data_IF_449661420369
#
_entry.id   IF_449661420369
#
_cell.length_a   1.000
_cell.length_b   1.000
_cell.length_c   1.000
_cell.angle_alpha   90.00
_cell.angle_beta   90.00
_cell.angle_gamma   90.00
#
_symmetry.space_group_name_H-M   'P 1'
#
loop_
_entity.id
_entity.type
_entity.pdbx_description
1 polymer ?
#
# COMPACT_ATOMS: atom_id res chain seq x y z
N UNK A 1 7.00 24.51 5.94
CA UNK A 1 5.89 23.68 6.26
C UNK A 1 6.51 22.69 5.81
N UNK A 2 6.48 21.47 6.58
CA UNK A 2 7.25 20.09 5.54
C UNK A 2 6.64 19.82 4.16
N UNK A 3 7.19 19.46 3.30
CA UNK A 3 5.92 18.88 1.67
C UNK A 3 5.68 17.88 1.94
N UNK A 4 4.30 17.54 1.49
CA UNK A 4 3.67 16.13 1.43
C UNK A 4 4.11 14.92 0.62
N UNK A 5 3.97 13.83 1.12
CA UNK A 5 4.21 12.76 0.83
C UNK A 5 4.00 12.71 -0.52
N UNK A 6 2.61 12.41 -0.68
CA UNK A 6 1.41 12.31 -1.39
C UNK A 6 0.76 13.70 -2.08
N UNK A 7 0.13 14.11 -3.02
CA UNK A 7 -1.25 15.07 -3.10
C UNK A 7 -1.76 14.70 -4.09
N UNK A 8 -3.09 14.66 -4.07
CA UNK A 8 -3.94 14.38 -4.80
C UNK A 8 -5.20 15.51 -4.80
N UNK A 9 -5.17 16.26 -5.98
CA UNK A 9 -5.88 17.58 -6.26
C UNK A 9 -7.20 17.51 -7.76
N UNK A 10 -8.24 16.88 -7.11
CA UNK A 10 -9.56 16.92 -8.12
C UNK A 10 -8.87 15.89 -8.66
N UNK A 11 -9.09 14.76 -8.26
CA UNK A 11 -8.23 13.17 -9.05
C UNK A 11 -9.53 12.74 -9.49
N UNK A 12 -9.50 12.44 -10.95
CA UNK A 12 -10.48 12.10 -11.57
C UNK A 12 -10.01 10.57 -11.95
N UNK A 13 -10.57 9.61 -11.65
CA UNK A 13 -10.12 8.32 -13.41
C UNK A 13 -11.39 7.73 -13.58
N UNK A 14 -11.35 7.58 -15.07
CA UNK A 14 -12.73 6.58 -15.80
C UNK A 14 -11.78 5.42 -16.72
N UNK A 15 -12.93 4.82 -16.45
CA UNK A 15 -12.46 3.61 -17.32
C UNK A 15 -13.68 3.59 -18.64
N UNK A 16 -13.15 3.94 -19.62
CA UNK A 16 -14.17 4.50 -20.37
C UNK A 16 -15.04 5.11 -20.23
N UNK A 17 -16.29 5.24 -20.52
CA UNK A 17 -17.13 6.48 -19.90
C UNK A 17 -17.74 5.66 -18.73
N UNK A 18 -17.11 4.83 -17.61
CA UNK A 18 -17.75 4.58 -16.13
C UNK A 18 -16.68 5.69 -15.42
N UNK A 19 -16.68 6.22 -14.44
CA UNK A 19 -16.19 6.97 -13.56
C UNK A 19 -15.64 6.19 -12.34
N UNK A 20 -14.75 6.24 -11.84
CA UNK A 20 -14.21 4.83 -10.93
C UNK A 20 -13.51 6.24 -9.91
N UNK A 21 -13.00 7.36 -10.22
CA UNK A 21 -13.18 8.28 -9.06
C UNK A 21 -13.41 9.77 -9.53
N UNK A 22 -14.37 10.66 -9.00
CA UNK A 22 -14.44 11.80 -9.39
C UNK A 22 -15.00 13.22 -8.62
N UNK A 23 -12.93 13.12 -8.89
CA UNK A 23 -12.46 14.57 -8.35
C UNK A 23 -12.85 14.60 -6.54
N UNK A 24 -11.68 13.25 -6.16
CA UNK A 24 -11.14 13.12 -5.08
C UNK A 24 -9.67 14.07 -4.65
N UNK A 25 -9.66 14.68 -3.17
CA UNK A 25 -8.62 15.38 -2.83
C UNK A 25 -7.66 14.78 -1.47
N UNK A 26 -6.67 14.41 -1.58
CA UNK A 26 -5.91 13.49 -0.40
C UNK A 26 -4.75 14.22 -0.84
N UNK A 27 -4.37 14.48 0.83
CA UNK A 27 -2.71 15.08 1.42
C UNK A 27 -2.14 14.27 2.16
N UNK A 28 -1.14 13.33 1.74
CA UNK A 28 -0.53 12.83 2.74
C UNK A 28 0.96 13.20 3.74
N UNK A 29 0.46 13.23 4.54
CA UNK A 29 2.04 13.87 5.81
C UNK A 29 3.31 13.15 5.57
N UNK A 30 4.21 13.61 5.93
CA UNK A 30 5.18 12.42 6.14
C UNK A 30 5.10 11.78 7.39
N UNK A 31 5.38 10.44 7.52
CA UNK A 31 5.28 9.61 8.31
C UNK A 31 4.13 9.12 9.14
N UNK A 32 2.76 9.99 8.49
CA UNK A 32 1.85 9.49 8.00
C UNK A 32 0.94 7.88 7.96
N UNK A 33 0.14 7.25 8.59
CA UNK A 33 -0.65 6.10 8.69
C UNK A 33 -1.80 6.33 8.26
N UNK A 34 -2.00 6.28 6.66
CA UNK A 34 -3.23 6.18 6.32
C UNK A 34 -4.05 5.17 6.24
N UNK A 35 -5.57 5.16 6.57
CA UNK A 35 -6.40 3.73 5.68
C UNK A 35 -7.56 4.42 4.96
N UNK A 36 -7.66 3.87 3.69
CA UNK A 36 -8.31 4.20 2.62
C UNK A 36 -9.69 2.67 3.24
N UNK A 37 -10.82 3.02 3.56
CA UNK A 37 -12.00 2.09 3.55
C UNK A 37 -13.10 2.41 2.71
N UNK A 38 -13.66 1.48 2.31
CA UNK A 38 -14.79 1.33 1.64
C UNK A 38 -15.24 -0.06 1.12
N UNK A 39 -16.85 -0.18 0.09
CA UNK A 39 -16.96 -1.10 0.14
C UNK A 39 -16.29 -1.59 -1.04
N UNK A 40 -16.68 -2.79 -1.87
CA UNK A 40 -15.93 -3.69 -2.67
C UNK A 40 -16.21 -2.68 -4.02
N UNK A 41 -15.00 -2.60 -4.84
CA UNK A 41 -15.42 -1.91 -6.27
C UNK A 41 -15.35 -0.37 -6.01
N UNK A 42 -15.61 0.12 -4.75
CA UNK A 42 -15.72 1.66 -4.63
C UNK A 42 -14.08 2.50 -4.74
N UNK A 43 -13.16 1.92 -5.87
CA UNK A 43 -12.13 2.23 -6.70
C UNK A 43 -11.07 2.42 -5.37
N UNK A 44 -10.50 1.74 -4.58
CA UNK A 44 -9.59 1.78 -3.40
C UNK A 44 -8.15 1.67 -3.90
N UNK A 45 -8.50 0.29 -4.55
CA UNK A 45 -7.40 -0.06 -5.46
C UNK A 45 -6.89 0.59 -6.26
N UNK A 46 -7.74 1.48 -6.81
CA UNK A 46 -7.26 2.54 -8.18
C UNK A 46 -6.69 3.90 -7.58
N UNK A 47 -6.99 3.97 -6.28
CA UNK A 47 -5.84 5.18 -5.82
C UNK A 47 -4.73 4.74 -5.59
N UNK A 48 -4.41 3.12 -4.97
CA UNK A 48 -3.14 2.67 -4.92
C UNK A 48 -2.26 2.59 -5.87
N UNK A 49 -2.69 2.19 -6.76
CA UNK A 49 -1.82 1.77 -8.57
C UNK A 49 -2.11 3.92 -8.98
N UNK A 50 -2.63 4.45 -8.91
CA UNK A 50 -1.93 5.98 -9.08
C UNK A 50 -1.25 6.20 -8.67
N UNK A 51 -0.79 6.24 -7.06
CA UNK A 51 -0.31 6.54 -5.74
C UNK A 51 1.36 5.95 -6.41
N UNK A 52 1.20 4.54 -6.50
CA UNK A 52 2.19 3.90 -7.18
C UNK A 52 2.60 4.18 -8.26
N UNK A 53 1.82 4.73 -9.04
CA UNK A 53 2.62 5.23 -10.91
C UNK A 53 2.06 4.31 -11.81
N UNK A 54 1.11 3.32 -11.88
CA UNK A 54 0.94 2.28 -12.73
C UNK A 54 -0.26 2.73 -13.32
N UNK A 55 -0.79 3.75 -13.29
CA UNK A 55 -1.75 4.10 -13.27
C UNK A 55 -2.15 5.70 -13.77
N UNK A 56 -1.92 6.39 -15.05
CA UNK A 56 -2.24 8.54 -14.88
C UNK A 56 -3.81 8.75 -14.20
N UNK A 57 -4.05 10.05 -13.75
CA UNK A 57 -5.53 10.32 -13.43
C UNK A 57 -5.78 10.90 -14.53
N UNK A 58 -7.15 10.65 -15.21
CA UNK A 58 -7.65 10.74 -16.13
C UNK A 58 -8.08 12.28 -16.67
N UNK A 59 -7.94 12.91 -14.88
CA UNK A 59 -8.10 14.53 -14.66
C UNK A 59 -7.22 14.84 -12.97
N UNK A 60 -7.70 15.96 -12.85
CA UNK A 60 -6.91 16.50 -11.85
C UNK A 60 -5.22 16.62 -11.80
N UNK A 61 -4.72 16.09 -10.56
CA UNK A 61 -3.18 16.29 -10.49
C UNK A 61 -2.66 15.26 -9.35
N UNK A 62 -1.59 14.44 -9.50
CA UNK A 62 -1.02 13.75 -8.76
C UNK A 62 0.42 14.25 -8.42
N UNK A 63 0.95 14.20 -7.30
CA UNK A 63 2.38 14.49 -7.09
C UNK A 63 2.67 13.80 -6.11
N UNK A 64 3.73 13.42 -5.48
CA UNK A 64 5.05 12.32 -5.04
C UNK A 64 5.71 12.96 -4.49
N UNK A 65 6.07 13.58 -3.47
CA UNK A 65 7.01 14.19 -2.84
C UNK A 65 7.23 15.80 -3.41
N UNK A 66 6.32 16.30 -3.60
CA UNK A 66 5.91 17.54 -4.65
C UNK A 66 6.49 17.39 -6.28
N UNK A 67 6.82 16.06 -6.46
CA UNK A 67 7.16 16.06 -8.08
C UNK A 67 5.87 15.81 -8.79
N UNK A 68 4.99 16.21 -9.57
CA UNK A 68 3.96 16.02 -10.36
C UNK A 68 3.93 14.22 -11.13
N UNK A 69 3.10 13.51 -11.37
CA UNK A 69 3.50 12.19 -11.65
C UNK A 69 2.42 12.34 -13.29
N UNK A 70 3.50 12.99 -13.77
CA UNK A 70 2.77 12.76 -15.10
C UNK A 70 3.27 12.02 -16.43
N UNK A 71 4.20 11.24 -16.11
CA UNK A 71 4.27 10.03 -16.76
C UNK A 71 4.09 8.33 -15.87
N UNK A 72 4.00 7.39 -16.35
CA UNK A 72 3.87 6.18 -15.47
C UNK A 72 5.16 5.72 -15.47
N UNK A 73 4.94 5.16 -13.73
CA UNK A 73 6.29 4.78 -13.39
C UNK A 73 7.72 3.67 -14.21
N UNK A 74 7.56 3.16 -15.26
CA UNK A 74 8.20 2.82 -16.10
C UNK A 74 9.04 3.84 -17.02
N UNK A 75 8.02 4.72 -16.99
CA UNK A 75 8.57 5.66 -18.14
C UNK A 75 9.94 6.89 -17.29
N UNK A 76 9.67 6.52 -15.94
CA UNK A 76 10.48 7.76 -15.27
C UNK A 76 11.69 7.54 -15.90
N UNK A 77 12.72 8.41 -15.46
CA UNK A 77 13.83 8.43 -15.23
C UNK A 77 14.60 7.88 -13.88
N UNK A 78 13.57 8.91 -12.79
CA UNK A 78 14.07 8.78 -11.61
C UNK A 78 12.31 8.98 -10.58
N UNK A 79 12.13 7.65 -10.45
CA UNK A 79 10.71 7.48 -9.94
C UNK A 79 11.00 7.79 -8.03
N UNK A 80 9.51 8.39 -8.10
CA UNK A 80 10.19 8.34 -6.36
C UNK A 80 9.69 6.75 -5.96
N UNK A 81 10.28 6.78 -4.41
CA UNK A 81 10.36 5.62 -3.73
C UNK A 81 9.10 5.14 -3.18
N UNK A 82 7.91 4.89 -4.31
CA UNK A 82 7.04 4.21 -3.64
C UNK A 82 6.90 2.43 -3.79
N UNK A 83 6.31 1.93 -2.54
CA UNK A 83 6.99 0.54 -2.60
C UNK A 83 5.54 -0.27 -2.22
N UNK A 84 4.73 -0.90 -3.47
CA UNK A 84 3.74 -2.02 -3.23
C UNK A 84 3.71 -2.77 -3.17
N UNK A 85 2.87 -3.19 -1.77
CA UNK A 85 2.61 -4.63 -1.33
C UNK A 85 1.48 -5.30 -2.14
N UNK A 86 1.23 -5.82 -2.87
CA UNK A 86 -0.12 -6.31 -3.43
C UNK A 86 -0.71 -7.24 -2.86
N UNK A 87 -1.93 -7.41 -3.00
CA UNK A 87 -3.26 -8.95 -2.21
C UNK A 87 -2.79 -9.81 -2.65
N UNK A 88 -2.32 -10.35 -3.53
CA UNK A 88 -1.74 -11.51 -4.09
C UNK A 88 0.20 -10.83 -4.23
N UNK A 89 1.02 -11.97 -3.21
CA UNK A 89 2.15 -11.81 -2.97
C UNK A 89 3.40 -10.92 -5.04
N UNK A 90 2.59 -11.65 -5.89
CA UNK A 90 2.98 -10.94 -6.87
C UNK A 90 4.63 -11.16 -6.94
N UNK A 91 4.70 -12.62 -5.94
CA UNK A 91 6.54 -13.17 -5.96
C UNK A 91 6.85 -13.98 -7.80
N UNK A 92 7.81 -13.78 -8.44
CA UNK A 92 8.32 -14.20 -9.50
C UNK A 92 8.54 -16.01 -9.19
N UNK A 93 7.68 -16.63 -10.41
CA UNK A 93 7.39 -17.65 -9.40
C UNK A 93 8.65 -18.63 -10.23
N UNK A 94 9.51 -18.01 -10.90
CA UNK A 94 10.83 -18.43 -11.28
C UNK A 94 11.70 -18.44 -10.99
N UNK A 95 11.57 -17.32 -9.61
CA UNK A 95 12.99 -16.89 -8.94
C UNK A 95 13.30 -17.33 -7.70
N UNK A 96 14.08 -17.59 -6.67
CA UNK A 96 14.50 -18.00 -5.25
C UNK A 96 13.90 -17.05 -4.43
N UNK A 97 13.28 -17.08 -3.38
CA UNK A 97 13.53 -16.05 -2.48
C UNK A 97 13.69 -14.81 -2.09
N UNK A 98 15.25 -15.22 -2.47
CA UNK A 98 16.24 -14.58 -2.47
C UNK A 98 16.26 -13.52 -3.43
N UNK A 99 16.19 -13.88 -4.83
CA UNK A 99 16.21 -13.01 -5.83
C UNK A 99 14.75 -12.36 -6.00
N UNK A 100 13.75 -12.83 -5.16
CA UNK A 100 12.60 -12.20 -4.95
C UNK A 100 12.77 -10.99 -4.32
N UNK A 101 13.59 -11.13 -3.23
CA UNK A 101 13.24 -10.06 -2.37
C UNK A 101 14.37 -9.09 -3.07
N UNK A 102 15.53 -9.47 -3.36
CA UNK A 102 16.63 -8.83 -3.98
C UNK A 102 16.39 -8.35 -4.95
N UNK A 103 15.68 -8.63 -6.04
CA UNK A 103 15.21 -8.30 -7.25
C UNK A 103 16.16 -6.86 -7.86
N UNK A 104 15.69 -5.73 -6.85
CA UNK A 104 15.70 -4.05 -7.06
C UNK A 104 17.27 -4.11 -7.08
N UNK A 105 18.02 -4.80 -6.06
CA UNK A 105 19.29 -4.82 -5.73
C UNK A 105 20.06 -5.59 -6.89
N UNK A 106 19.75 -7.01 -7.22
CA UNK A 106 20.43 -7.39 -8.92
C UNK A 106 20.55 -6.61 -9.76
N UNK A 107 19.25 -6.07 -9.97
CA UNK A 107 19.35 -5.56 -11.11
C UNK A 107 19.36 -3.64 -11.14
N UNK A 108 19.43 -3.07 -10.14
CA UNK A 108 19.81 -1.99 -9.99
C UNK A 108 21.32 -1.14 -9.64
N UNK A 109 21.71 -1.96 -8.57
CA UNK A 109 22.50 -1.65 -7.50
C UNK A 109 24.11 -2.11 -8.43
N UNK A 110 25.30 -1.92 -8.10
CA UNK A 110 26.66 -2.14 -8.27
C UNK A 110 27.45 -2.85 -6.79
N UNK A 111 26.48 -3.29 -5.70
CA UNK A 111 26.70 -4.00 -4.66
C UNK A 111 27.17 -5.65 -5.34
N UNK A 112 28.11 -5.97 -4.41
CA UNK A 112 28.97 -6.84 -4.62
C UNK A 112 27.42 -8.42 -4.19
N UNK A 113 27.84 -9.33 -4.77
CA UNK A 113 26.63 -10.28 -4.27
C UNK A 113 26.31 -10.65 -2.95
N UNK A 114 27.39 -11.14 -1.50
CA UNK A 114 27.72 -11.07 -0.62
C UNK A 114 27.00 -9.61 0.09
N UNK A 115 27.10 -8.76 -0.18
CA UNK A 115 26.17 -7.53 0.37
C UNK A 115 24.95 -7.20 -0.25
N UNK A 116 24.30 -8.09 -1.16
CA UNK A 116 22.97 -8.07 -1.99
C UNK A 116 21.92 -9.09 -0.42
N UNK A 117 23.33 -10.35 -0.48
CA UNK A 117 22.65 -11.34 0.51
C UNK A 117 22.08 -10.96 1.60
N UNK A 118 23.43 -10.37 2.43
CA UNK A 118 23.03 -9.63 3.74
C UNK A 118 21.87 -8.96 3.75
N UNK A 119 21.85 -7.99 2.98
CA UNK A 119 20.47 -7.06 3.16
C UNK A 119 18.69 -7.42 2.97
N UNK A 120 19.38 -9.12 1.95
CA UNK A 120 18.09 -9.91 1.71
C UNK A 120 18.23 -10.97 2.94
N UNK A 121 18.44 -10.94 3.50
CA UNK A 121 18.69 -11.99 4.52
C UNK A 121 18.42 -11.91 6.33
N UNK A 122 19.06 -9.49 6.38
CA UNK A 122 18.22 -8.76 7.22
C UNK A 122 16.63 -8.90 7.21
N UNK A 123 16.36 -8.61 6.09
CA UNK A 123 14.87 -8.44 5.60
C UNK A 123 13.98 -9.44 5.46
N UNK A 124 14.50 -10.63 5.26
CA UNK A 124 13.98 -11.48 5.73
C UNK A 124 13.41 -12.14 7.51
N UNK A 125 14.54 -11.80 8.45
CA UNK A 125 14.66 -12.04 9.68
C UNK A 125 13.72 -11.18 10.16
N UNK A 126 13.84 -9.97 9.71
CA UNK A 126 12.83 -8.62 10.20
C UNK A 126 11.80 -8.46 9.91
N UNK A 127 11.00 -9.83 8.67
CA UNK A 127 9.29 -10.28 8.37
C UNK A 127 9.02 -11.69 9.16
N UNK A 128 10.35 -12.09 9.93
CA UNK A 128 10.07 -13.46 11.08
C UNK A 128 10.35 -14.84 10.28
N UNK A 129 11.32 -14.56 8.80
CA UNK A 129 11.18 -15.97 8.08
C UNK A 129 12.97 -15.97 8.13
N UNK A 130 13.26 -17.46 8.17
CA UNK A 130 14.14 -17.99 8.30
C UNK A 130 14.72 -17.64 7.31
N UNK A 131 16.28 -17.42 7.03
CA UNK A 131 17.00 -17.10 5.96
C UNK A 131 17.16 -18.45 5.41
N UNK A 132 17.44 -19.76 5.33
CA UNK A 132 17.76 -20.89 4.92
C UNK A 132 16.31 -20.74 4.02
N UNK A 133 15.24 -20.09 3.68
CA UNK A 133 13.87 -20.46 2.82
C UNK A 133 14.66 -19.59 1.58
N UNK A 134 15.91 -18.92 1.57
CA UNK A 134 15.96 -18.00 0.54
C UNK A 134 16.45 -18.92 -0.55
N UNK A 135 16.69 -19.50 -0.77
CA UNK A 135 17.12 -20.74 -2.00
C UNK A 135 15.57 -21.19 -2.52
N UNK A 136 14.69 -21.31 -1.71
CA UNK A 136 13.57 -21.81 -2.04
C UNK A 136 12.72 -21.04 -3.23
N UNK A 137 11.75 -21.45 -3.88
CA UNK A 137 10.72 -20.97 -5.13
C UNK A 137 9.51 -20.70 -4.18
N UNK A 138 8.74 -19.64 -4.83
CA UNK A 138 7.53 -19.10 -4.36
C UNK A 138 6.79 -20.15 -3.86
N UNK A 139 6.20 -21.48 -4.84
CA UNK A 139 5.67 -22.14 -4.95
C UNK A 139 5.66 -23.47 -3.73
N UNK A 140 6.69 -23.30 -3.40
CA UNK A 140 7.13 -24.53 -2.10
C UNK A 140 6.81 -23.68 -0.97
N UNK A 141 6.00 -22.39 -0.84
CA UNK A 141 6.09 -21.34 0.78
C UNK A 141 4.37 -21.99 0.77
N UNK A 142 4.05 -21.54 2.12
CA UNK A 142 2.78 -21.60 2.52
C UNK A 142 2.26 -19.87 2.15
N UNK A 143 0.94 -19.44 1.52
CA UNK A 143 0.83 -18.38 1.37
C UNK A 143 1.22 -17.71 2.20
N UNK A 144 0.92 -17.35 3.50
CA UNK A 144 1.44 -17.07 4.64
C UNK A 144 3.06 -16.50 4.43
N UNK A 145 3.34 -17.07 4.21
CA UNK A 145 5.19 -17.26 4.09
C UNK A 145 5.40 -16.21 2.65
N UNK A 146 4.49 -16.43 1.72
CA UNK A 146 4.82 -15.44 0.51
C UNK A 146 4.01 -14.28 0.63
N UNK A 147 3.37 -13.92 1.66
CA UNK A 147 3.34 -12.43 1.66
C UNK A 147 4.09 -12.26 2.87
N UNK A 148 4.63 -12.60 3.67
CA UNK A 148 6.20 -12.15 4.28
C UNK A 148 7.22 -11.73 3.76
N UNK A 149 7.51 -12.71 2.42
CA UNK A 149 8.44 -12.30 1.64
C UNK A 149 8.11 -11.10 0.93
N UNK A 150 6.97 -10.72 0.36
CA UNK A 150 6.49 -9.54 -0.35
C UNK A 150 6.77 -8.20 0.63
N UNK A 151 6.69 -8.58 2.08
CA UNK A 151 7.21 -7.27 2.57
C UNK A 151 8.36 -7.36 2.82
N UNK A 152 9.12 -8.98 2.92
CA UNK A 152 10.91 -8.44 3.07
C UNK A 152 11.31 -7.64 1.40
N UNK A 153 10.56 -8.11 0.59
CA UNK A 153 10.64 -7.28 -0.71
C UNK A 153 10.69 -5.23 -0.56
N UNK A 154 9.54 -5.40 0.10
CA UNK A 154 9.13 -4.15 0.31
C UNK A 154 10.19 -3.37 1.48
N UNK A 155 10.64 -3.96 2.42
CA UNK A 155 12.11 -3.39 3.22
C UNK A 155 13.29 -2.62 2.08
N UNK A 156 13.83 -3.63 1.00
CA UNK A 156 14.87 -3.52 0.29
C UNK A 156 14.80 -2.03 -0.09
N UNK A 157 15.36 -1.46 0.23
CA UNK A 157 16.03 0.15 -0.05
C UNK A 157 16.75 0.32 -2.10
N UNK A 158 16.03 1.47 -2.87
CA UNK A 158 16.97 1.09 -4.21
C UNK A 158 18.14 1.91 -3.76
N UNK A 159 18.95 1.84 -3.79
CA UNK A 159 20.74 2.27 -3.89
C UNK A 159 20.48 3.75 -4.52
N UNK A 160 19.69 3.86 -5.67
CA UNK A 160 19.55 4.90 -6.95
C UNK A 160 18.64 5.80 -6.43
N UNK A 161 17.65 5.63 -5.28
CA UNK A 161 17.13 6.87 -4.93
C UNK A 161 18.02 7.25 -3.60
N UNK A 162 18.01 8.96 -3.51
CA UNK A 162 18.40 9.80 -2.52
C UNK A 162 17.77 9.18 -0.88
N UNK A 163 18.12 8.46 -0.28
CA UNK A 163 18.31 8.46 1.09
C UNK A 163 17.29 10.02 2.06
N UNK A 164 17.19 10.91 1.31
CA UNK A 164 17.11 12.33 1.45
C UNK A 164 14.87 11.88 1.66
N UNK A 165 14.56 11.14 0.44
CA UNK A 165 13.01 11.36 0.19
C UNK A 165 12.69 9.68 1.20
N UNK A 166 11.80 9.44 1.85
CA UNK A 166 11.00 8.74 3.14
C UNK A 166 10.28 7.68 2.14
N UNK A 167 10.48 6.83 1.84
CA UNK A 167 9.35 5.64 1.01
C UNK A 167 7.99 6.09 1.18
N UNK A 168 7.43 5.44 0.35
CA UNK A 168 5.43 5.69 0.65
C UNK A 168 5.12 4.67 0.55
N UNK A 169 4.77 3.56 1.54
CA UNK A 169 4.70 2.46 1.47
C UNK A 169 2.96 2.12 1.17
N UNK A 170 2.28 1.21 -0.18
CA UNK A 170 1.03 1.10 0.04
C UNK A 170 0.85 -1.02 0.04
N UNK A 171 -0.28 -0.87 0.82
CA UNK A 171 -0.54 -2.38 0.91
C UNK A 171 -2.01 -2.23 0.61
N UNK A 172 -2.12 -3.28 -0.53
CA UNK A 172 -3.41 -3.44 -1.45
C UNK A 172 -4.32 -4.85 -0.43
N UNK A 173 -5.26 -4.18 0.09
CA UNK A 173 -6.23 -5.73 1.05
C UNK A 173 -5.01 -6.35 1.67
N UNK A 174 -4.47 -5.94 2.20
CA UNK A 174 -2.75 -7.41 2.62
C UNK A 174 -3.58 -8.28 3.96
N UNK A 175 -4.44 -8.31 4.62
CA UNK A 175 -5.04 -9.45 5.52
C UNK A 175 -6.35 -10.17 4.64
N UNK A 176 -6.53 -9.71 3.56
CA UNK A 176 -7.58 -10.65 2.53
C UNK A 176 -7.01 -11.93 2.94
N UNK A 177 -8.58 -12.92 2.77
CA UNK A 177 -8.47 -14.40 2.96
C UNK A 177 -7.57 -14.87 3.94
N UNK A 178 -6.97 -13.94 5.18
CA UNK A 178 -6.44 -14.94 6.64
C UNK A 178 -6.85 -14.95 6.97
N UNK A 179 -6.47 -15.68 8.25
CA UNK A 179 -7.28 -16.02 9.62
C UNK A 179 -6.91 -14.97 10.43
N UNK A 180 -8.01 -14.69 11.53
CA UNK A 180 -7.88 -13.66 12.66
C UNK A 180 -6.19 -13.57 12.98
N UNK A 181 -5.65 -14.84 13.57
CA UNK A 181 -4.24 -15.02 13.91
C UNK A 181 -3.46 -14.40 12.78
N UNK A 182 -3.44 -14.94 11.48
CA UNK A 182 -2.74 -14.32 10.55
C UNK A 182 -3.10 -13.16 10.05
N UNK A 183 -3.63 -12.11 10.31
CA UNK A 183 -4.60 -11.14 10.23
C UNK A 183 -3.71 -9.94 10.89
N UNK A 184 -3.19 -10.06 12.50
CA UNK A 184 -2.79 -9.84 13.40
C UNK A 184 -1.52 -9.70 13.17
N UNK A 185 -0.51 -10.73 12.71
CA UNK A 185 0.93 -10.84 12.39
C UNK A 185 1.25 -9.99 11.36
N UNK A 186 -0.04 -9.75 10.09
CA UNK A 186 0.57 -8.89 8.75
C UNK A 186 -0.02 -7.49 9.02
N UNK A 187 -0.73 -7.14 10.21
CA UNK A 187 -1.57 -5.38 10.82
C UNK A 187 0.06 -5.28 11.66
N UNK A 188 0.36 -6.16 12.70
CA UNK A 188 1.61 -5.66 13.05
C UNK A 188 3.02 -5.84 12.17
N UNK A 189 3.57 -6.40 11.02
CA UNK A 189 4.09 -6.01 10.27
C UNK A 189 4.06 -4.73 9.58
N UNK A 190 2.55 -4.78 9.27
CA UNK A 190 2.82 -3.20 8.49
C UNK A 190 3.23 -1.99 9.07
N UNK A 191 3.17 -2.19 10.21
CA UNK A 191 2.98 -1.12 11.02
C UNK A 191 4.81 -1.05 11.16
N UNK A 192 5.35 -1.99 11.82
CA UNK A 192 7.10 -2.89 11.38
C UNK A 192 7.63 -1.71 10.22
N UNK A 193 7.02 -2.35 9.10
CA UNK A 193 7.37 -2.45 8.35
C UNK A 193 7.83 -0.40 7.99
N UNK A 194 6.48 -0.39 8.21
CA UNK A 194 6.33 1.18 7.79
C UNK A 194 7.07 2.22 8.91
N UNK A 195 7.40 1.68 10.08
CA UNK A 195 8.73 2.30 11.34
C UNK A 195 10.14 2.68 10.44
N UNK A 196 10.25 0.66 10.37
CA UNK A 196 11.86 0.35 10.15
C UNK A 196 11.75 1.21 9.06
N UNK A 197 11.18 1.34 7.50
CA UNK A 197 11.39 2.17 6.43
C UNK A 197 11.25 4.04 6.65
N UNK A 198 11.18 4.30 7.85
CA UNK A 198 10.46 5.66 8.52
C UNK A 198 10.11 6.39 7.58
N UNK A 199 8.89 5.31 6.76
CA UNK A 199 8.15 5.81 5.49
C UNK A 199 6.80 6.62 6.42
N UNK A 200 5.67 6.66 5.18
CA UNK A 200 4.54 7.12 5.63
C UNK A 200 3.76 5.82 4.78
N UNK A 201 2.27 5.38 4.94
CA UNK A 201 2.19 4.53 4.33
C UNK A 201 0.35 4.66 4.31
N UNK A 202 -0.33 4.02 3.56
CA UNK A 202 -1.45 4.08 2.58
C UNK A 202 -2.01 2.43 2.49
N UNK A 203 -2.67 2.09 3.41
CA UNK A 203 -3.50 0.72 3.51
C UNK A 203 -4.91 0.69 2.87
N UNK A 204 -5.02 -0.12 1.99
CA UNK A 204 -6.84 -0.65 1.35
C UNK A 204 -6.91 -1.71 2.34
N UNK A 205 -8.10 -1.12 3.09
CA UNK A 205 -8.61 -2.49 3.55
C UNK A 205 -10.45 -2.47 3.69
N UNK A 206 -11.07 -3.42 4.01
CA UNK A 206 -12.17 -3.58 4.32
C UNK A 206 -12.49 -4.13 5.70
N UNK A 207 -11.01 -4.64 6.46
CA UNK A 207 -11.24 -5.55 7.68
C UNK A 207 -10.81 -4.69 8.92
N UNK A 208 -11.96 -4.64 9.66
CA UNK A 208 -11.90 -3.72 10.47
C UNK A 208 -10.73 -4.08 11.78
N UNK A 209 -10.13 -5.24 12.38
CA UNK A 209 -9.34 -5.32 12.62
C UNK A 209 -7.66 -3.90 12.18
N UNK A 210 -7.70 -4.43 10.80
CA UNK A 210 -6.85 -3.46 9.89
C UNK A 210 -7.03 -2.42 10.11
N UNK A 211 -7.98 -1.87 10.00
CA UNK A 211 -8.30 -0.10 10.60
C UNK A 211 -7.81 0.14 11.66
N UNK A 212 -8.05 -0.51 12.98
CA UNK A 212 -7.80 -0.91 14.23
C UNK A 212 -6.37 -0.36 14.69
N UNK A 213 -5.37 -1.32 14.08
CA UNK A 213 -4.02 -1.60 14.36
C UNK A 213 -3.14 -0.79 13.08
N UNK A 214 -3.58 -0.13 11.91
CA UNK A 214 -2.52 0.29 10.96
C UNK A 214 -2.97 1.86 11.03
N UNK A 215 -4.76 2.29 11.35
CA UNK A 215 -4.73 3.50 11.18
C UNK A 215 -4.05 4.53 12.02
N UNK A 216 -3.93 6.01 11.63
CA UNK A 216 -3.47 7.24 12.19
C UNK A 216 -4.74 8.16 12.17
N UNK A 217 -4.76 7.34 10.51
CA UNK A 217 -5.92 8.99 9.43
C UNK A 217 -6.59 7.25 9.10
N UNK A 218 -8.15 7.75 8.99
CA UNK A 218 -9.15 7.34 7.97
C UNK A 218 -9.71 7.83 7.11
N UNK A 219 -10.14 7.06 5.86
CA UNK A 219 -10.49 8.39 4.60
C UNK A 219 -11.68 6.70 3.95
N UNK A 220 -12.94 7.33 3.93
CA UNK A 220 -13.88 6.59 3.42
C UNK A 220 -14.06 6.88 2.23
N UNK A 221 -13.94 6.21 0.83
CA UNK A 221 -14.56 6.06 -0.43
C UNK A 221 -15.48 5.43 -0.87
N UNK A 222 -16.56 6.19 -1.43
CA UNK A 222 -18.00 5.80 -1.69
C UNK A 222 -18.36 6.15 -2.81
N UNK A 223 -18.74 5.50 -3.64
CA UNK A 223 -18.82 5.91 -5.05
C UNK A 223 -18.25 6.95 -6.07
N UNK A 224 -17.09 7.50 -6.01
CA UNK A 224 -15.69 7.81 -6.26
C UNK A 224 -15.24 9.08 -5.48
N UNK A 225 -15.96 9.03 -4.47
CA UNK A 225 -15.74 10.23 -3.70
C UNK A 225 -15.43 9.60 -2.39
N UNK A 226 -14.73 10.69 -1.61
CA UNK A 226 -14.26 10.53 -0.11
C UNK A 226 -15.20 11.46 0.36
N UNK A 227 -16.05 10.32 1.38
CA UNK A 227 -17.51 10.61 2.01
C UNK A 227 -17.27 11.15 3.44
N UNK A 228 -15.49 10.58 4.10
CA UNK A 228 -15.26 11.03 4.88
C UNK A 228 -13.90 10.97 5.04
N UNK A 229 -13.51 11.95 6.07
CA UNK A 229 -12.13 11.27 6.75
C UNK A 229 -11.64 12.20 7.80
N UNK A 230 -10.77 11.64 8.26
CA UNK A 230 -10.66 12.21 10.32
C UNK A 230 -9.64 11.44 10.97
N UNK A 231 -9.32 11.28 12.55
CA UNK A 231 -8.55 10.08 12.80
C UNK A 231 -9.16 9.14 13.35
N UNK A 232 -8.52 8.11 13.44
CA UNK A 232 -8.69 7.04 13.61
C UNK A 232 -10.30 7.40 15.63
N UNK A 233 -9.84 8.13 15.97
CA UNK A 233 -10.38 8.18 17.16
C UNK A 233 -11.95 9.09 16.81
N UNK A 234 -11.79 10.13 15.86
CA UNK A 234 -12.94 10.57 15.38
C UNK A 234 -14.00 9.42 14.45
N UNK A 235 -13.37 8.74 13.88
CA UNK A 235 -13.57 7.44 12.63
C UNK A 235 -14.73 6.50 14.13
N UNK A 236 -13.99 6.49 15.35
CA UNK A 236 -15.15 5.99 15.97
C UNK A 236 -16.34 6.28 16.34
N UNK A 237 -16.40 8.23 16.81
CA UNK A 237 -17.02 8.75 17.53
C UNK A 237 -18.30 9.46 16.29
N UNK A 238 -17.77 9.08 14.85
CA UNK A 238 -18.02 9.68 14.15
C UNK A 238 -19.74 9.28 13.77
N UNK A 239 -20.74 10.35 13.69
CA UNK A 239 -21.83 9.66 13.47
C UNK A 239 -22.01 10.37 12.11
N UNK A 240 -21.37 10.79 11.10
CA UNK A 240 -21.03 10.26 9.73
C UNK A 240 -22.29 8.80 8.63
N UNK A 241 -23.25 9.58 8.36
CA UNK A 241 -24.20 8.22 8.03
C UNK A 241 -23.74 6.66 7.14
N UNK A 242 -22.16 7.18 6.27
CA UNK A 242 -21.50 6.62 5.98
C UNK A 242 -20.47 5.61 6.56
N UNK A 243 -19.88 6.20 7.56
CA UNK A 243 -18.81 5.56 8.38
C UNK A 243 -19.69 4.81 9.43
N UNK A 244 -20.67 5.42 9.83
CA UNK A 244 -21.82 4.54 10.79
C UNK A 244 -22.78 2.90 10.38
N UNK A 245 -22.39 3.75 8.95
CA UNK A 245 -23.00 2.20 8.03
C UNK A 245 -22.20 0.81 7.61
N UNK A 246 -20.92 1.92 7.71
CA UNK A 246 -19.52 0.69 7.07
C UNK A 246 -19.14 0.14 8.38
N UNK A 247 -19.22 0.99 9.51
CA UNK A 247 -18.29 0.23 10.81
C UNK A 247 -19.35 -0.93 11.28
N UNK A 248 -20.93 -0.50 10.96
CA UNK A 248 -22.05 -1.50 11.69
C UNK A 248 -22.21 -2.92 10.80
N UNK A 249 -21.32 -2.88 9.74
CA UNK A 249 -21.79 -3.61 8.35
C UNK A 249 -23.37 -3.40 8.53
N UNK A 250 -24.13 -2.48 8.31
CA UNK A 250 -25.54 -2.24 7.98
C UNK A 250 -25.85 -2.29 6.69
N UNK A 251 -27.08 -3.21 6.31
CA UNK A 251 -27.45 -3.07 5.03
C UNK A 251 -27.88 -1.61 4.66
N UNK A 252 -28.93 -1.31 6.05
CA UNK A 252 -29.88 0.10 5.90
C UNK A 252 -28.69 1.66 6.18
N UNK A 253 -28.58 2.58 5.05
CA UNK A 253 -27.86 3.66 5.04
C UNK A 253 -27.53 4.11 3.60
N UNK A 254 -26.50 5.01 3.24
CA UNK A 254 -26.45 5.78 1.91
C UNK A 254 -25.70 4.95 1.30
N UNK A 255 -25.23 3.44 1.44
CA UNK A 255 -24.29 2.74 0.74
C UNK A 255 -24.75 2.09 0.31
N UNK A 256 -25.56 1.67 -1.30
CA UNK A 256 -25.97 0.35 -1.49
C UNK A 256 -25.31 -0.53 -2.00
N UNK A 257 -25.61 -2.02 -1.66
CA UNK A 257 -24.99 -3.01 -2.21
C UNK A 257 -24.63 -2.85 -3.23
N UNK A 258 -23.61 -2.84 -4.20
CA UNK A 258 -23.70 -2.70 -5.48
C UNK A 258 -24.05 -4.08 -6.07
N UNK A 259 -24.60 -3.99 -7.49
CA UNK A 259 -25.25 -5.44 -7.83
C UNK A 259 -24.11 -4.46 -8.82
N UNK A 260 -22.97 -5.49 -9.19
CA UNK A 260 -22.11 -5.13 -9.84
C UNK A 260 -20.94 -6.09 -10.52
#
# INVERSE_FOLDING_TARGET
MVAPVAELRGVEMRWGARPVLAGVDLVLQPGERLVVVGPSGSGKSTILRLLAGLQLPTGGSLSIHGIPQTYLRLDQRHPPDVRLVFQNPALLGSLSVRENVGFLLYRCSRLADAEIRQRVDQALEAVGLSVNIGEQLPGELSGGMQKRVSFARALINDPSIPSSQLPLLLFDEPTAGLDPIACTRIEDLIVRTTQMAQGSSVVVSHVHSTIERTAERVVLLYDGLFRWAGSLADYHQSENPYVVQFRSGSLRGPMQPGEH
#
